data_IF_710111039051
#
_entry.id   IF_710111039051
#
_cell.length_a   1.000
_cell.length_b   1.000
_cell.length_c   1.000
_cell.angle_alpha   90.00
_cell.angle_beta   90.00
_cell.angle_gamma   90.00
#
_symmetry.space_group_name_H-M   'P 1'
#
loop_
_entity.id
_entity.type
_entity.pdbx_description
1 polymer ?
#
# COMPACT_ATOMS: atom_id res chain seq x y z
N UNK A 1 2.65 -18.30 -9.54
CA UNK A 1 1.68 -17.45 -8.01
C UNK A 1 2.01 -15.94 -8.74
N UNK A 2 0.34 -16.03 -8.44
CA UNK A 2 0.66 -14.24 -8.51
C UNK A 2 0.65 -13.42 -6.87
N UNK A 3 1.39 -12.53 -6.92
CA UNK A 3 2.04 -11.68 -5.88
C UNK A 3 0.84 -10.58 -5.79
N UNK A 4 0.49 -10.62 -4.40
CA UNK A 4 -0.05 -9.02 -4.15
C UNK A 4 -0.25 -8.55 -3.12
N UNK A 5 -0.12 -6.71 -3.48
CA UNK A 5 -0.19 -5.87 -2.44
C UNK A 5 -0.79 -4.54 -2.62
N UNK A 6 -0.98 -4.03 -1.19
CA UNK A 6 -2.08 -3.34 -0.99
C UNK A 6 -1.07 -2.00 -0.70
N UNK A 7 -1.29 -0.88 -1.25
CA UNK A 7 -0.88 0.15 -0.93
C UNK A 7 -2.17 1.07 0.24
N UNK A 8 -1.43 1.54 1.21
CA UNK A 8 -2.76 2.74 1.54
C UNK A 8 -1.89 4.09 1.25
N UNK A 9 -2.64 4.66 0.92
CA UNK A 9 -2.04 6.53 0.38
C UNK A 9 -2.84 7.20 1.22
N UNK A 10 -1.34 8.51 1.60
CA UNK A 10 -2.19 9.65 2.72
C UNK A 10 -1.48 9.46 3.88
N UNK A 11 -0.18 10.64 4.47
CA UNK A 11 0.08 10.20 6.03
C UNK A 11 -1.18 10.16 6.76
N UNK A 12 -2.31 11.07 6.74
CA UNK A 12 -3.51 10.80 7.80
C UNK A 12 -3.90 9.09 7.55
N UNK A 13 -4.39 8.64 6.66
CA UNK A 13 -4.79 7.36 6.56
C UNK A 13 -3.62 5.92 6.45
N UNK A 14 -2.47 6.26 6.53
CA UNK A 14 -1.34 5.65 7.00
C UNK A 14 -1.55 5.91 8.34
N UNK A 15 -1.17 6.83 9.25
CA UNK A 15 -1.14 6.92 10.58
C UNK A 15 -2.67 6.46 11.39
N UNK A 16 -3.48 6.43 10.46
CA UNK A 16 -4.95 6.05 11.23
C UNK A 16 -4.80 4.01 11.24
N UNK A 17 -4.12 4.34 10.20
CA UNK A 17 -3.80 2.14 9.61
C UNK A 17 -3.06 1.90 11.01
N UNK A 18 -2.15 2.85 11.09
CA UNK A 18 -0.62 2.01 11.87
C UNK A 18 -1.33 2.19 13.84
N UNK A 19 -2.42 3.00 13.49
CA UNK A 19 -3.22 3.13 15.04
C UNK A 19 -4.31 1.92 14.89
N UNK A 20 -4.49 1.36 14.60
CA UNK A 20 -5.43 0.19 14.06
C UNK A 20 -6.89 0.49 14.54
N UNK A 21 -7.27 1.71 13.79
CA UNK A 21 -8.31 2.47 13.60
C UNK A 21 -8.77 1.75 12.30
N UNK A 22 -9.78 0.85 11.84
CA UNK A 22 -10.80 0.48 11.10
C UNK A 22 -10.88 2.08 9.85
N UNK A 23 -10.62 1.62 8.39
CA UNK A 23 -10.92 2.61 7.67
C UNK A 23 -12.87 2.10 7.20
N UNK A 24 -13.59 3.24 7.09
CA UNK A 24 -14.55 3.21 6.65
C UNK A 24 -14.89 2.42 5.26
N UNK A 25 -15.80 1.82 4.56
CA UNK A 25 -15.62 1.55 3.02
C UNK A 25 -15.32 2.20 2.10
N UNK A 26 -15.83 3.72 2.03
CA UNK A 26 -15.65 5.04 1.54
C UNK A 26 -13.79 4.92 1.24
N UNK A 27 -13.32 5.62 2.56
CA UNK A 27 -11.87 5.36 2.75
C UNK A 27 -11.11 4.60 2.09
N UNK A 28 -11.43 3.00 2.25
CA UNK A 28 -10.64 2.16 1.60
C UNK A 28 -10.67 2.11 0.44
N UNK A 29 -12.17 2.69 -0.53
CA UNK A 29 -12.07 3.21 -1.69
C UNK A 29 -10.71 3.88 -2.57
N UNK A 30 -10.81 4.88 -1.77
CA UNK A 30 -10.21 6.16 -2.05
C UNK A 30 -8.49 5.77 -2.16
N UNK A 31 -8.61 5.53 -0.88
CA UNK A 31 -6.87 5.10 0.22
C UNK A 31 -6.52 3.73 -0.10
N UNK A 32 -6.99 2.86 -0.44
CA UNK A 32 -6.46 1.58 -0.62
C UNK A 32 -6.42 1.10 -1.96
N UNK A 33 -5.22 0.90 -2.56
CA UNK A 33 -4.83 0.37 -4.26
C UNK A 33 -4.11 -1.22 -4.36
N UNK A 34 -5.04 -1.96 -4.90
CA UNK A 34 -4.68 -3.09 -4.33
C UNK A 34 -3.85 -3.34 -5.89
N UNK A 35 -2.64 -4.08 -5.64
CA UNK A 35 -1.68 -4.37 -7.45
C UNK A 35 -1.75 -5.66 -6.96
N UNK A 36 -1.30 -6.31 -8.54
CA UNK A 36 -1.22 -7.91 -8.51
C UNK A 36 0.30 -7.50 -9.58
N UNK A 37 0.68 -8.70 -9.05
CA UNK A 37 1.88 -8.80 -10.31
C UNK A 37 2.06 -10.73 -10.36
N UNK A 38 3.24 -10.74 -11.99
CA UNK A 38 2.88 -12.18 -12.27
C UNK A 38 3.94 -12.33 -11.49
N UNK A 39 5.02 -11.84 -11.37
CA UNK A 39 6.34 -12.66 -10.90
C UNK A 39 6.83 -11.56 -9.26
N UNK A 40 7.36 -12.05 -8.38
CA UNK A 40 8.32 -11.07 -7.39
C UNK A 40 9.48 -10.24 -8.01
N UNK A 41 9.63 -10.88 -8.86
CA UNK A 41 10.90 -9.12 -9.29
C UNK A 41 9.88 -8.12 -9.64
N UNK A 42 9.05 -8.22 -10.61
CA UNK A 42 7.89 -7.08 -10.46
C UNK A 42 7.70 -6.71 -9.08
N UNK A 43 7.02 -7.22 -8.59
CA UNK A 43 6.55 -6.86 -6.80
C UNK A 43 7.84 -5.66 -5.92
N UNK A 44 8.66 -6.60 -6.05
CA UNK A 44 9.73 -6.08 -5.54
C UNK A 44 10.55 -4.38 -6.11
N UNK A 45 10.36 -4.47 -7.54
CA UNK A 45 11.07 -3.65 -8.19
C UNK A 45 9.86 -2.08 -7.76
N UNK A 46 8.31 -2.41 -7.65
CA UNK A 46 7.91 -1.64 -7.98
C UNK A 46 7.35 -1.21 -6.13
N UNK A 47 7.65 -2.20 -4.89
CA UNK A 47 7.77 -1.45 -3.87
C UNK A 47 9.37 -1.05 -3.24
N UNK A 48 10.28 -1.17 -4.67
CA UNK A 48 11.36 -0.13 -4.40
C UNK A 48 11.22 1.23 -4.74
N UNK A 49 10.43 1.65 -5.70
CA UNK A 49 10.02 2.63 -6.60
C UNK A 49 9.20 3.65 -5.61
N UNK A 50 7.95 2.87 -5.02
CA UNK A 50 7.14 3.11 -3.86
C UNK A 50 8.17 4.21 -3.05
N UNK A 51 8.80 3.20 -2.18
CA UNK A 51 9.74 3.64 -1.49
C UNK A 51 10.61 4.76 -1.81
N UNK A 52 11.17 5.18 -2.69
CA UNK A 52 12.25 5.68 -3.28
C UNK A 52 11.41 7.08 -3.49
N UNK A 53 10.25 7.31 -3.80
CA UNK A 53 9.38 8.30 -4.54
C UNK A 53 8.75 8.82 -3.72
N UNK A 54 8.05 7.99 -2.72
CA UNK A 54 7.03 8.91 -1.99
C UNK A 54 6.86 8.38 -0.59
N UNK A 55 7.87 7.99 0.15
CA UNK A 55 8.67 7.35 1.47
C UNK A 55 7.62 6.79 2.71
N UNK A 56 7.61 6.36 3.57
CA UNK A 56 6.92 5.87 4.43
C UNK A 56 5.70 6.32 5.19
N UNK A 57 5.71 7.43 5.30
CA UNK A 57 5.10 8.11 5.93
C UNK A 57 4.04 9.34 5.25
N UNK A 58 4.18 8.59 3.81
CA UNK A 58 2.77 9.12 3.11
C UNK A 58 2.49 8.06 2.43
N UNK A 59 2.74 6.98 1.95
CA UNK A 59 2.37 5.57 1.89
C UNK A 59 2.76 4.18 2.56
N UNK A 60 2.11 3.17 2.93
CA UNK A 60 2.21 1.87 3.69
C UNK A 60 2.02 1.18 2.44
N UNK A 61 2.94 -0.15 2.41
CA UNK A 61 3.09 -1.02 1.58
C UNK A 61 2.55 -2.31 2.42
N UNK A 62 1.38 -3.33 2.15
CA UNK A 62 1.18 -4.47 2.93
C UNK A 62 0.77 -5.23 1.53
N UNK A 63 2.17 -6.11 2.22
CA UNK A 63 2.42 -7.64 0.61
C UNK A 63 1.47 -8.61 1.64
N UNK A 64 0.57 -9.18 0.83
CA UNK A 64 -0.10 -10.34 1.03
C UNK A 64 0.40 -11.80 0.74
#
# INVERSE_FOLDING_TARGET
MSHSIKLILGKEQVNKFLAGTQFSKEEKKINEKKFIFETEVEMKAFIKGVNETIGWTECYVICN
#
